data_IF_684529054598
#
_entry.id   IF_684529054598
#
_cell.length_a   1.000
_cell.length_b   1.000
_cell.length_c   1.000
_cell.angle_alpha   90.00
_cell.angle_beta   90.00
_cell.angle_gamma   90.00
#
_symmetry.space_group_name_H-M   'P 1'
#
loop_
_entity.id
_entity.type
_entity.pdbx_description
1 polymer ?
#
# COMPACT_ATOMS: atom_id res chain seq x y z
N UNK A 1 -21.67 -31.71 8.18
CA UNK A 1 -21.16 -31.05 7.36
C UNK A 1 -22.15 -29.19 6.94
N UNK A 2 -21.94 -29.21 8.22
CA UNK A 2 -22.91 -27.54 7.84
C UNK A 2 -22.24 -26.50 8.64
N UNK A 3 -20.25 -26.33 9.28
CA UNK A 3 -20.44 -24.80 9.31
C UNK A 3 -19.55 -24.30 8.38
N UNK A 4 -19.23 -24.31 7.27
CA UNK A 4 -18.04 -24.04 6.45
C UNK A 4 -18.61 -22.20 6.11
N UNK A 5 -19.77 -21.62 6.18
CA UNK A 5 -20.48 -21.01 5.08
C UNK A 5 -20.25 -19.53 5.87
N UNK A 6 -19.67 -19.36 7.33
CA UNK A 6 -19.54 -18.81 8.09
C UNK A 6 -17.93 -17.62 8.46
N UNK A 7 -17.01 -18.37 7.86
CA UNK A 7 -16.33 -17.92 8.06
C UNK A 7 -15.56 -16.80 6.79
N UNK A 8 -16.31 -16.64 5.64
CA UNK A 8 -16.07 -15.85 4.69
C UNK A 8 -16.73 -14.21 5.17
N UNK A 9 -17.93 -14.36 5.78
CA UNK A 9 -18.34 -13.10 6.20
C UNK A 9 -17.71 -12.31 7.35
N UNK A 10 -17.08 -12.74 8.07
CA UNK A 10 -16.31 -11.98 9.01
C UNK A 10 -15.19 -11.18 8.37
N UNK A 11 -14.51 -11.56 7.21
CA UNK A 11 -13.58 -10.42 6.49
C UNK A 11 -14.64 -9.86 5.77
N UNK A 12 -15.53 -10.03 5.00
CA UNK A 12 -15.81 -8.58 4.89
C UNK A 12 -16.76 -7.74 5.72
N UNK A 13 -16.47 -7.76 6.78
CA UNK A 13 -16.96 -6.46 7.58
C UNK A 13 -15.79 -5.58 8.29
N UNK A 14 -14.84 -5.96 8.31
CA UNK A 14 -13.57 -5.40 7.92
C UNK A 14 -13.58 -4.35 6.74
N UNK A 15 -13.68 -5.04 5.57
CA UNK A 15 -13.89 -4.29 4.65
C UNK A 15 -14.82 -2.98 4.46
N UNK A 16 -16.22 -2.75 5.54
CA UNK A 16 -17.06 -1.75 5.69
C UNK A 16 -17.26 -0.82 6.17
N UNK A 17 -16.17 -1.28 7.65
CA UNK A 17 -16.11 -0.25 8.77
C UNK A 17 -15.03 1.24 7.71
N UNK A 18 -14.48 0.76 7.20
CA UNK A 18 -13.51 2.06 6.43
C UNK A 18 -14.12 2.98 5.27
N UNK A 19 -15.74 2.80 5.38
CA UNK A 19 -16.67 3.40 4.30
C UNK A 19 -17.72 4.13 5.09
N UNK A 20 -17.39 5.32 5.91
CA UNK A 20 -18.89 6.30 5.89
C UNK A 20 -18.50 7.56 6.24
N UNK A 21 -18.66 8.34 5.52
CA UNK A 21 -18.34 9.75 5.83
C UNK A 21 -19.35 10.73 6.50
N UNK A 22 -19.33 10.84 7.49
CA UNK A 22 -20.55 11.72 8.35
C UNK A 22 -20.13 13.13 7.84
N UNK A 23 -21.30 12.99 7.33
CA UNK A 23 -21.50 14.72 7.18
C UNK A 23 -22.62 15.05 8.00
N UNK A 24 -22.17 16.20 9.13
CA UNK A 24 -23.71 16.64 9.75
C UNK A 24 -23.07 18.27 9.79
N UNK A 25 -23.83 18.96 8.81
CA UNK A 25 -24.28 20.66 8.83
C UNK A 25 -24.35 21.02 10.45
N UNK A 26 -23.73 21.76 10.52
CA UNK A 26 -24.09 23.13 11.51
C UNK A 26 -24.02 24.45 11.24
N UNK A 27 -25.28 25.11 10.82
CA UNK A 27 -25.13 26.26 10.58
C UNK A 27 -25.59 27.05 11.92
N UNK A 28 -24.44 28.62 12.20
CA UNK A 28 -25.00 29.02 13.48
C UNK A 28 -24.27 30.67 13.17
N UNK A 29 -24.56 31.54 12.21
CA UNK A 29 -25.14 32.82 12.65
C UNK A 29 -23.81 33.89 13.43
N UNK A 30 -24.28 34.96 12.17
CA UNK A 30 -23.88 36.39 12.49
C UNK A 30 -23.31 36.97 13.75
N UNK A 31 -22.59 37.42 13.90
CA UNK A 31 -22.40 39.06 14.56
C UNK A 31 -21.44 39.68 13.71
N UNK A 32 -21.49 41.37 13.15
CA UNK A 32 -20.61 42.15 13.27
C UNK A 32 -19.86 42.49 13.99
N UNK A 33 -18.69 43.36 13.05
CA UNK A 33 -18.32 44.59 14.24
C UNK A 33 -17.22 45.09 12.72
N UNK A 34 -17.53 46.37 12.30
CA UNK A 34 -16.82 47.24 11.27
C UNK A 34 -15.93 47.43 11.88
N UNK A 35 -14.49 47.80 11.13
CA UNK A 35 -13.78 49.08 11.13
C UNK A 35 -13.20 49.17 9.44
N UNK A 36 -13.60 50.64 8.82
CA UNK A 36 -13.24 50.68 7.44
C UNK A 36 -11.89 51.46 7.25
N UNK A 37 -11.31 51.20 5.86
CA UNK A 37 -10.29 52.25 5.45
C UNK A 37 -9.59 51.52 4.12
N UNK A 38 -10.36 51.88 2.71
CA UNK A 38 -9.99 52.71 2.25
C UNK A 38 -9.08 53.02 1.84
N UNK A 39 -8.11 52.72 0.40
CA UNK A 39 -7.44 53.62 -0.55
C UNK A 39 -7.63 52.85 -1.80
N UNK A 40 -8.14 52.98 -2.75
CA UNK A 40 -8.07 54.00 -3.92
C UNK A 40 -6.79 53.29 -4.62
N UNK A 41 -7.42 52.39 -5.85
CA UNK A 41 -7.08 53.06 -7.54
C UNK A 41 -7.53 52.85 -8.33
N UNK A 42 -8.33 53.39 -9.37
CA UNK A 42 -8.78 52.70 -10.59
C UNK A 42 -8.10 52.53 -11.71
N UNK A 43 -7.91 51.51 -12.40
CA UNK A 43 -7.52 51.50 -13.59
C UNK A 43 -8.43 50.39 -14.49
N UNK A 44 -9.75 51.53 -15.27
CA UNK A 44 -10.08 50.77 -16.19
C UNK A 44 -9.44 51.25 -17.72
N UNK A 45 -9.45 50.12 -18.82
CA UNK A 45 -9.66 50.04 -20.23
C UNK A 45 -11.15 49.41 -20.95
N UNK A 46 -11.41 50.15 -21.84
CA UNK A 46 -12.18 49.61 -22.43
C UNK A 46 -11.89 48.59 -23.54
N UNK A 47 -12.25 47.44 -24.15
CA UNK A 47 -13.59 47.61 -25.23
C UNK A 47 -12.98 47.36 -26.81
N UNK A 48 -13.56 46.46 -26.85
CA UNK A 48 -14.28 45.80 -28.65
C UNK A 48 -13.42 45.58 -30.01
N UNK A 49 -14.51 44.97 -30.64
CA UNK A 49 -14.54 45.29 -31.90
C UNK A 49 -13.31 43.54 -32.23
N UNK A 50 -13.72 43.16 -33.40
CA UNK A 50 -15.01 42.90 -34.58
C UNK A 50 -14.24 42.89 -35.80
N UNK A 51 -15.13 41.46 -36.04
CA UNK A 51 -15.14 41.52 -37.56
C UNK A 51 -13.94 40.39 -38.26
N UNK A 52 -13.54 39.13 -39.21
CA UNK A 52 -14.52 38.62 -40.41
C UNK A 52 -12.99 38.84 -41.54
N UNK A 53 -13.14 38.08 -41.84
CA UNK A 53 -12.90 37.88 -43.52
C UNK A 53 -12.85 36.37 -44.14
N UNK A 54 -13.61 36.35 -45.05
CA UNK A 54 -14.24 35.08 -45.83
C UNK A 54 -13.27 34.62 -46.66
N UNK A 55 -13.27 32.99 -46.80
CA UNK A 55 -13.36 32.09 -48.28
C UNK A 55 -12.36 32.42 -49.36
N UNK A 56 -11.55 31.33 -49.42
CA UNK A 56 -11.40 30.99 -51.04
C UNK A 56 -10.96 29.67 -50.99
N UNK A 57 -11.88 28.92 -51.69
CA UNK A 57 -11.70 27.45 -52.09
C UNK A 57 -10.58 27.14 -53.01
N UNK A 58 -10.11 26.00 -52.94
CA UNK A 58 -9.61 24.72 -53.70
C UNK A 58 -9.27 23.75 -53.53
N UNK A 59 -9.71 22.75 -53.95
CA UNK A 59 -10.30 21.28 -54.77
C UNK A 59 -9.08 20.32 -54.72
N UNK A 60 -8.39 19.67 -54.04
CA UNK A 60 -8.18 17.90 -54.39
C UNK A 60 -7.92 17.13 -53.22
N UNK A 61 -8.68 15.85 -53.21
CA UNK A 61 -8.22 14.67 -53.65
C UNK A 61 -7.30 14.23 -53.18
N UNK A 62 -7.88 13.12 -52.50
CA UNK A 62 -6.63 12.14 -51.44
C UNK A 62 -7.59 10.89 -51.80
N UNK A 63 -6.97 9.66 -52.28
CA UNK A 63 -7.28 8.34 -52.97
C UNK A 63 -7.16 7.93 -51.35
N UNK A 64 -8.10 7.05 -50.90
CA UNK A 64 -8.21 6.42 -49.80
C UNK A 64 -7.71 4.92 -50.83
N UNK A 65 -6.74 4.65 -50.22
CA UNK A 65 -6.34 2.60 -50.50
C UNK A 65 -7.00 1.92 -49.35
N UNK A 66 -8.10 1.26 -49.83
CA UNK A 66 -8.53 0.07 -49.14
C UNK A 66 -7.70 -1.02 -48.70
N UNK A 67 -7.15 -0.85 -47.96
CA UNK A 67 -6.23 -2.41 -47.56
C UNK A 67 -7.54 -3.07 -47.04
N UNK A 68 -8.03 -4.45 -47.71
CA UNK A 68 -8.50 -5.44 -46.83
C UNK A 68 -7.52 -6.19 -46.22
N UNK A 69 -7.38 -6.28 -44.99
CA UNK A 69 -6.82 -7.73 -44.33
C UNK A 69 -7.97 -9.02 -43.86
N UNK A 70 -8.16 -9.79 -44.73
CA UNK A 70 -8.99 -10.98 -44.69
C UNK A 70 -7.63 -11.68 -42.89
N UNK A 71 -8.52 -11.71 -42.10
CA UNK A 71 -8.51 -12.51 -41.14
C UNK A 71 -9.02 -13.80 -40.81
N UNK A 72 -8.79 -15.24 -41.26
CA UNK A 72 -9.33 -16.35 -40.64
C UNK A 72 -9.11 -16.64 -39.35
N UNK A 73 -10.65 -16.81 -39.09
CA UNK A 73 -10.86 -17.80 -37.97
C UNK A 73 -10.25 -18.74 -37.18
N UNK A 74 -9.85 -18.90 -36.75
CA UNK A 74 -8.74 -19.85 -35.92
C UNK A 74 -9.22 -20.01 -34.38
N UNK A 75 -11.11 -20.50 -34.07
CA UNK A 75 -10.88 -20.46 -32.66
C UNK A 75 -9.74 -21.03 -32.37
N UNK A 76 -8.90 -20.59 -30.98
CA UNK A 76 -8.07 -21.09 -30.06
C UNK A 76 -8.69 -20.75 -28.65
N UNK A 77 -9.27 -21.82 -28.13
CA UNK A 77 -9.46 -22.23 -26.73
C UNK A 77 -8.47 -21.43 -25.56
N UNK A 78 -8.62 -20.07 -25.67
CA UNK A 78 -7.66 -19.02 -24.34
C UNK A 78 -8.61 -19.86 -23.23
N UNK A 79 -7.44 -21.20 -22.64
CA UNK A 79 -7.34 -21.78 -21.26
C UNK A 79 -7.07 -20.89 -20.59
N UNK A 80 -7.47 -19.61 -19.53
CA UNK A 80 -7.05 -18.99 -18.45
C UNK A 80 -6.29 -19.82 -17.46
N UNK A 81 -4.93 -20.05 -18.01
CA UNK A 81 -4.67 -20.33 -16.73
C UNK A 81 -4.53 -19.81 -15.69
N UNK A 82 -5.57 -19.58 -14.81
CA UNK A 82 -4.98 -19.11 -13.60
C UNK A 82 -4.66 -20.27 -12.64
N UNK A 83 -3.16 -19.76 -12.46
CA UNK A 83 -2.46 -20.14 -11.46
C UNK A 83 -2.97 -20.24 -10.37
N UNK A 84 -4.40 -21.07 -9.78
CA UNK A 84 -4.79 -21.13 -9.08
C UNK A 84 -3.36 -21.75 -7.77
N UNK A 85 -2.58 -21.15 -6.98
CA UNK A 85 -1.93 -21.70 -5.80
C UNK A 85 -2.75 -21.89 -4.93
N UNK A 86 -2.58 -23.47 -4.58
CA UNK A 86 -3.68 -24.16 -3.69
C UNK A 86 -3.18 -23.69 -2.49
N UNK A 87 -3.35 -23.09 -1.62
CA UNK A 87 -2.81 -22.35 -0.34
C UNK A 87 -3.24 -23.27 0.42
N UNK A 88 -2.54 -23.16 1.54
CA UNK A 88 -2.23 -24.33 2.93
C UNK A 88 -3.59 -23.91 4.02
N UNK A 89 -3.59 -25.65 4.14
CA UNK A 89 -5.10 -25.34 4.93
C UNK A 89 -4.77 -24.08 6.17
N UNK A 90 -5.91 -23.20 6.59
CA UNK A 90 -5.86 -22.12 7.40
C UNK A 90 -5.08 -20.72 7.04
N UNK A 91 -4.82 -21.30 5.57
CA UNK A 91 -4.36 -19.82 5.19
C UNK A 91 -5.41 -19.27 3.66
N UNK A 92 -5.92 -17.67 3.63
CA UNK A 92 -6.42 -17.06 2.45
C UNK A 92 -6.00 -15.99 2.73
N UNK A 93 -5.90 -15.77 1.16
CA UNK A 93 -5.59 -13.85 0.76
C UNK A 93 -6.61 -12.92 1.07
N UNK A 94 -6.07 -11.93 0.77
CA UNK A 94 -7.38 -10.82 1.57
C UNK A 94 -7.58 -10.75 -0.08
N UNK A 95 -9.51 -10.29 0.06
CA UNK A 95 -10.43 -9.97 -1.32
C UNK A 95 -9.89 -8.48 -1.64
N UNK A 96 -9.12 -7.68 -0.83
CA UNK A 96 -9.36 -6.28 -1.18
C UNK A 96 -7.99 -6.01 -1.40
N UNK A 97 -7.17 -6.32 -1.34
CA UNK A 97 -5.68 -6.50 -1.25
C UNK A 97 -5.02 -7.49 -1.83
N UNK A 98 -4.51 -7.41 -3.02
CA UNK A 98 -3.60 -8.68 -3.91
C UNK A 98 -2.26 -8.78 -3.09
N UNK A 99 -1.74 -10.17 -2.73
CA UNK A 99 -0.22 -10.51 -2.10
C UNK A 99 -0.18 -9.86 -0.73
N UNK A 100 -1.47 -9.88 0.32
CA UNK A 100 -1.55 -9.86 1.25
C UNK A 100 -2.40 -11.55 2.08
N UNK A 101 -1.85 -11.90 3.07
CA UNK A 101 -2.32 -13.23 3.23
C UNK A 101 -2.33 -13.57 4.88
N UNK A 102 -3.68 -14.39 5.45
CA UNK A 102 -3.85 -14.54 6.72
C UNK A 102 -3.28 -16.32 6.88
N UNK A 103 -2.94 -16.06 7.94
CA UNK A 103 -2.47 -17.73 8.41
C UNK A 103 -3.17 -18.16 9.57
N UNK A 104 -4.07 -18.71 9.79
CA UNK A 104 -4.27 -19.56 11.05
C UNK A 104 -3.20 -19.83 11.77
N UNK A 105 -3.19 -19.35 13.11
CA UNK A 105 -2.06 -19.87 14.21
C UNK A 105 -2.47 -20.51 15.32
N UNK A 106 -2.69 -21.47 15.84
CA UNK A 106 -2.79 -22.16 16.92
C UNK A 106 -2.10 -21.29 18.35
N UNK A 107 -2.60 -21.41 19.33
CA UNK A 107 -2.07 -21.64 20.38
C UNK A 107 -0.86 -22.27 20.98
N UNK A 108 0.50 -22.06 21.51
CA UNK A 108 0.90 -20.57 22.24
C UNK A 108 1.36 -19.82 20.72
N UNK A 109 1.36 -18.40 21.03
CA UNK A 109 1.59 -17.45 20.13
C UNK A 109 2.46 -15.92 20.62
N UNK A 110 2.96 -15.40 19.78
CA UNK A 110 3.91 -14.13 20.71
C UNK A 110 2.99 -13.28 21.55
N UNK A 111 1.87 -13.20 20.81
CA UNK A 111 0.50 -12.30 21.51
C UNK A 111 -0.30 -12.47 22.37
N UNK A 112 -0.28 -14.21 22.14
CA UNK A 112 -1.52 -15.52 23.21
C UNK A 112 -0.95 -16.27 23.57
N UNK A 113 -0.91 -16.90 24.60
CA UNK A 113 -0.88 -17.84 24.81
C UNK A 113 -1.93 -18.68 24.96
N UNK A 114 -2.68 -18.45 24.92
CA UNK A 114 -4.41 -19.01 24.79
C UNK A 114 -5.68 -18.99 23.95
N UNK A 115 -5.22 -17.74 22.96
CA UNK A 115 -6.04 -17.52 21.77
C UNK A 115 -5.26 -17.71 20.36
N UNK A 116 -6.12 -18.10 19.69
CA UNK A 116 -5.67 -18.63 18.17
C UNK A 116 -5.39 -16.89 17.44
N UNK A 117 -4.73 -17.07 16.51
CA UNK A 117 -4.90 -15.25 15.74
C UNK A 117 -4.25 -16.09 14.29
N UNK A 118 -4.83 -15.04 13.60
CA UNK A 118 -4.33 -14.48 12.40
C UNK A 118 -3.05 -14.08 12.09
N UNK A 119 -1.82 -14.76 11.68
CA UNK A 119 -0.94 -14.03 10.96
C UNK A 119 -0.89 -13.74 9.81
N UNK A 120 -0.28 -12.02 9.32
CA UNK A 120 -0.88 -11.31 8.50
C UNK A 120 0.69 -11.40 7.73
N UNK A 121 0.94 -11.51 6.31
CA UNK A 121 2.11 -11.71 5.35
C UNK A 121 1.73 -11.43 4.30
N UNK A 122 3.02 -10.75 3.82
CA UNK A 122 2.86 -11.22 2.02
C UNK A 122 3.04 -11.98 1.20
N UNK A 123 3.45 -13.32 2.03
CA UNK A 123 3.56 -14.48 1.20
C UNK A 123 2.60 -15.69 1.27
N UNK A 124 2.16 -16.13 0.25
CA UNK A 124 0.95 -16.97 0.36
C UNK A 124 1.12 -18.70 0.97
N UNK A 125 2.75 -19.08 1.44
CA UNK A 125 3.07 -19.69 2.14
C UNK A 125 3.03 -19.62 3.34
N UNK A 126 2.62 -20.14 4.63
CA UNK A 126 2.66 -20.00 6.00
C UNK A 126 3.91 -19.57 6.58
N UNK A 127 4.45 -19.05 7.62
CA UNK A 127 5.32 -18.82 8.17
C UNK A 127 6.01 -19.94 8.52
N UNK A 128 7.22 -19.54 8.68
CA UNK A 128 8.25 -21.23 9.47
C UNK A 128 8.05 -21.22 11.10
N UNK A 129 7.61 -20.04 11.55
CA UNK A 129 7.41 -20.23 12.92
C UNK A 129 6.31 -19.28 13.78
N UNK A 130 5.52 -18.96 14.70
CA UNK A 130 4.93 -17.91 15.28
C UNK A 130 5.16 -16.84 15.25
N UNK A 131 6.52 -16.73 15.49
CA UNK A 131 7.79 -15.12 15.57
C UNK A 131 8.22 -15.12 14.61
N UNK A 132 7.99 -15.32 13.70
CA UNK A 132 8.77 -15.30 11.93
C UNK A 132 8.48 -13.89 11.79
N UNK A 133 9.91 -13.34 11.64
CA UNK A 133 9.96 -12.00 10.89
C UNK A 133 9.17 -11.49 9.87
N UNK A 134 9.10 -12.56 8.65
CA UNK A 134 8.22 -12.47 7.66
C UNK A 134 6.62 -11.99 7.73
N UNK A 135 5.93 -12.39 9.33
CA UNK A 135 4.58 -12.00 9.72
C UNK A 135 4.61 -10.35 10.05
N UNK A 136 3.92 -9.74 9.07
CA UNK A 136 3.33 -8.30 10.04
C UNK A 136 3.12 -7.78 10.76
N UNK A 137 2.13 -8.71 11.48
CA UNK A 137 1.14 -8.60 12.42
C UNK A 137 0.68 -9.74 13.11
N UNK A 138 -0.11 -9.44 14.06
CA UNK A 138 -1.23 -10.62 14.43
C UNK A 138 -2.85 -9.75 14.51
N UNK A 139 -3.75 -10.63 14.33
CA UNK A 139 -5.16 -10.24 14.62
C UNK A 139 -6.19 -11.24 15.75
N UNK A 140 -6.85 -10.97 16.50
CA UNK A 140 -7.28 -12.41 17.28
C UNK A 140 -8.03 -12.95 15.86
N UNK A 141 -8.24 -14.53 16.18
CA UNK A 141 -9.21 -15.39 15.37
C UNK A 141 -10.35 -15.87 16.10
N UNK A 142 -10.61 -14.98 17.09
CA UNK A 142 -11.67 -15.38 18.66
C UNK A 142 -12.79 -14.27 17.53
N UNK A 143 -13.95 -14.36 17.85
CA UNK A 143 -15.36 -14.30 18.09
C UNK A 143 -15.49 -13.16 19.24
N UNK A 144 -15.54 -12.25 19.78
CA UNK A 144 -15.96 -11.44 20.91
C UNK A 144 -17.19 -12.68 21.09
N UNK A 145 -17.77 -12.05 22.77
CA UNK A 145 -18.47 -13.54 23.42
C UNK A 145 -19.99 -12.67 23.56
N UNK A 146 -20.00 -11.51 22.68
CA UNK A 146 -21.09 -10.35 22.34
C UNK A 146 -21.88 -10.74 20.80
N UNK A 147 -21.24 -11.22 19.65
CA UNK A 147 -21.25 -11.06 18.63
C UNK A 147 -21.23 -9.95 17.67
N UNK A 148 -20.15 -8.88 18.34
CA UNK A 148 -19.81 -8.04 17.67
C UNK A 148 -18.95 -8.44 16.42
N UNK A 149 -18.46 -7.96 15.29
CA UNK A 149 -18.18 -8.37 13.91
C UNK A 149 -16.31 -7.91 14.07
N UNK A 150 -15.86 -8.95 13.92
CA UNK A 150 -14.38 -9.27 13.92
C UNK A 150 -13.59 -8.34 14.48
N UNK A 151 -11.94 -8.70 14.24
CA UNK A 151 -11.26 -8.31 14.81
C UNK A 151 -11.11 -6.66 13.79
N UNK A 152 -11.20 -5.85 14.84
CA UNK A 152 -10.93 -4.59 14.71
C UNK A 152 -9.45 -4.19 14.80
N UNK A 153 -9.52 -2.61 14.55
CA UNK A 153 -8.11 -1.46 13.64
C UNK A 153 -7.37 -1.96 15.01
N UNK A 154 -7.48 -1.58 16.40
CA UNK A 154 -7.11 -1.69 17.75
C UNK A 154 -6.72 -3.23 18.28
N UNK A 155 -7.17 -4.22 17.49
CA UNK A 155 -6.73 -5.57 17.85
C UNK A 155 -5.50 -5.87 17.24
N UNK A 156 -4.73 -4.71 16.30
CA UNK A 156 -3.46 -5.49 15.63
C UNK A 156 -2.29 -5.35 16.32
N UNK A 157 -1.62 -6.48 16.15
CA UNK A 157 -0.27 -6.31 16.81
C UNK A 157 0.58 -6.40 16.10
N UNK A 158 1.69 -4.89 15.93
CA UNK A 158 2.42 -4.95 15.13
C UNK A 158 3.54 -6.13 15.70
N UNK A 159 4.50 -6.75 14.28
CA UNK A 159 5.38 -7.28 14.83
C UNK A 159 6.86 -6.55 14.31
N UNK A 160 7.71 -6.42 15.36
CA UNK A 160 9.21 -5.72 15.50
C UNK A 160 9.97 -6.35 15.16
N UNK A 161 9.83 -7.38 15.05
CA UNK A 161 11.23 -7.95 14.06
C UNK A 161 10.65 -8.21 12.48
N UNK A 162 9.36 -7.77 12.26
CA UNK A 162 9.16 -7.33 10.63
C UNK A 162 9.37 -6.10 10.36
N UNK A 163 9.19 -5.21 11.23
CA UNK A 163 9.54 -3.67 11.23
C UNK A 163 10.88 -3.64 11.37
N UNK A 164 11.57 -4.29 12.01
CA UNK A 164 13.07 -4.39 11.90
C UNK A 164 13.47 -4.66 10.12
N UNK A 165 12.84 -5.84 9.76
CA UNK A 165 13.31 -6.15 8.20
C UNK A 165 12.77 -4.91 7.36
N UNK A 166 12.02 -4.24 7.89
CA UNK A 166 11.12 -3.54 6.81
C UNK A 166 11.60 -2.41 6.78
N UNK A 167 12.56 -1.56 7.81
CA UNK A 167 13.82 -0.82 7.42
C UNK A 167 14.82 -1.00 6.98
N UNK A 168 15.56 -2.36 7.43
CA UNK A 168 16.66 -2.63 6.54
C UNK A 168 16.31 -3.37 5.03
N UNK A 169 15.37 -3.84 4.62
CA UNK A 169 15.05 -3.33 2.93
C UNK A 169 14.63 -2.46 2.23
N UNK A 170 14.22 -1.49 2.90
CA UNK A 170 13.92 -0.29 2.36
C UNK A 170 15.14 0.51 2.12
N UNK A 171 16.10 0.38 3.52
CA UNK A 171 17.15 1.13 3.11
C UNK A 171 18.36 0.14 2.11
N UNK A 172 18.36 -0.89 1.96
CA UNK A 172 18.88 -1.68 1.20
C UNK A 172 18.20 -1.44 -0.47
N UNK A 173 17.03 -1.24 -0.47
CA UNK A 173 16.23 -1.21 -1.77
C UNK A 173 16.86 0.17 -1.89
N UNK A 174 16.84 1.35 -1.14
CA UNK A 174 17.01 2.37 -2.11
C UNK A 174 19.04 2.77 -2.22
N UNK A 175 19.45 1.70 -1.65
CA UNK A 175 20.84 1.96 -1.82
C UNK A 175 21.37 1.35 -3.31
N UNK A 176 20.30 -0.09 -3.91
CA UNK A 176 20.47 -0.40 -4.62
C UNK A 176 19.26 -0.26 -5.86
N UNK A 177 19.30 1.12 -5.44
CA UNK A 177 18.39 2.29 -6.64
C UNK A 177 17.36 1.29 -7.16
N UNK A 178 16.41 0.42 -6.43
CA UNK A 178 15.36 -0.54 -7.23
C UNK A 178 14.51 0.59 -7.64
N UNK A 179 13.71 1.13 -7.01
CA UNK A 179 12.10 2.23 -7.06
C UNK A 179 12.58 3.76 -7.39
N UNK A 180 11.86 3.36 -9.10
CA UNK A 180 11.71 4.65 -9.72
C UNK A 180 11.22 5.98 -9.06
N UNK A 181 10.07 5.72 -8.71
CA UNK A 181 9.60 7.03 -7.89
C UNK A 181 10.32 7.38 -6.83
N UNK A 182 10.72 6.73 -5.67
CA UNK A 182 12.29 7.81 -5.05
C UNK A 182 13.43 8.14 -5.72
N UNK A 183 14.03 7.61 -6.64
CA UNK A 183 14.92 7.78 -7.49
C UNK A 183 14.32 9.42 -8.25
N UNK A 184 13.30 9.49 -8.92
CA UNK A 184 12.52 10.65 -9.43
C UNK A 184 12.52 11.75 -8.51
N UNK A 185 11.76 11.55 -6.67
CA UNK A 185 12.04 12.10 -5.91
C UNK A 185 13.06 13.11 -5.45
N UNK A 186 14.23 12.05 -5.46
CA UNK A 186 15.42 12.63 -5.17
C UNK A 186 16.15 13.83 -6.37
N UNK A 187 15.72 13.30 -7.52
CA UNK A 187 16.21 13.79 -8.70
C UNK A 187 15.44 15.78 -8.27
N UNK A 188 14.39 15.42 -7.71
CA UNK A 188 13.22 16.55 -7.97
C UNK A 188 13.57 17.33 -6.63
N UNK A 189 14.50 16.97 -5.54
CA UNK A 189 14.79 17.57 -4.18
C UNK A 189 15.99 18.26 -4.74
N UNK A 190 16.67 17.21 -5.50
CA UNK A 190 18.50 18.03 -5.53
C UNK A 190 19.07 17.88 -4.85
N UNK A 191 18.91 18.51 -3.50
CA UNK A 191 19.51 18.94 -1.95
C UNK A 191 19.05 18.86 -1.10
N UNK A 192 19.30 18.33 -0.01
CA UNK A 192 18.32 18.33 1.62
C UNK A 192 17.67 16.63 1.73
N UNK A 193 16.73 16.68 2.96
CA UNK A 193 16.33 15.54 3.33
C UNK A 193 15.22 15.48 2.52
N UNK A 194 15.00 14.28 2.21
CA UNK A 194 13.83 13.70 1.68
C UNK A 194 13.05 12.54 2.56
N UNK A 195 11.43 12.72 2.38
CA UNK A 195 10.74 11.44 3.24
C UNK A 195 10.33 10.55 2.60
N UNK A 196 10.41 9.53 3.09
CA UNK A 196 10.28 7.78 2.55
C UNK A 196 8.69 8.25 2.85
N UNK A 197 7.60 7.79 1.83
CA UNK A 197 5.84 7.91 2.43
C UNK A 197 5.64 6.38 2.31
N UNK A 198 4.72 6.15 2.86
CA UNK A 198 3.26 5.11 2.97
C UNK A 198 2.80 5.50 1.73
N UNK A 199 2.24 4.29 0.63
CA UNK A 199 1.58 5.21 -0.54
C UNK A 199 0.29 4.86 0.32
N UNK A 200 -0.42 4.45 1.03
CA UNK A 200 -1.94 4.48 1.98
C UNK A 200 -2.37 6.17 1.58
N UNK A 201 -1.43 7.19 1.93
CA UNK A 201 -1.56 8.65 1.88
C UNK A 201 -0.58 9.27 1.54
N UNK A 202 -0.86 9.74 0.29
CA UNK A 202 0.37 10.20 -0.36
C UNK A 202 0.15 11.88 -0.36
N UNK A 203 1.16 12.80 0.05
CA UNK A 203 0.61 13.97 0.73
C UNK A 203 0.94 14.92 -1.11
N UNK A 204 0.15 15.82 -0.58
CA UNK A 204 -0.12 17.11 -2.53
C UNK A 204 1.45 17.52 -1.98
N UNK A 205 1.73 17.82 -3.59
CA UNK A 205 3.01 18.18 -3.52
C UNK A 205 3.64 19.35 -3.09
N UNK A 206 4.55 19.17 -2.46
CA UNK A 206 5.39 20.34 -1.47
C UNK A 206 4.62 20.42 -0.04
N UNK A 207 4.05 19.60 0.08
CA UNK A 207 3.59 19.10 1.32
C UNK A 207 4.11 18.12 2.45
N UNK A 208 4.29 18.10 3.55
CA UNK A 208 4.56 17.13 4.33
C UNK A 208 3.36 16.29 4.68
N UNK A 209 3.25 14.51 4.54
CA UNK A 209 2.38 13.70 4.96
C UNK A 209 2.49 13.80 6.44
N UNK A 210 1.39 12.77 6.96
CA UNK A 210 1.35 12.80 8.22
C UNK A 210 2.45 11.86 8.95
N UNK A 211 2.72 11.75 10.33
CA UNK A 211 4.03 11.22 10.89
C UNK A 211 3.75 10.01 10.53
N UNK A 212 2.50 9.41 10.75
CA UNK A 212 2.59 7.89 10.93
C UNK A 212 2.57 7.34 9.51
N UNK A 213 2.96 7.97 8.31
CA UNK A 213 2.82 7.49 6.91
C UNK A 213 3.80 7.98 6.45
N UNK A 214 5.18 8.71 7.55
CA UNK A 214 6.36 8.67 6.95
C UNK A 214 7.17 8.02 7.22
N UNK A 215 7.90 6.60 6.78
CA UNK A 215 8.57 5.70 6.93
C UNK A 215 9.99 5.69 7.47
N UNK A 216 10.40 6.53 6.92
CA UNK A 216 11.72 7.24 7.26
C UNK A 216 11.94 8.51 6.63
N UNK A 217 13.13 9.24 6.65
CA UNK A 217 13.92 10.31 6.05
C UNK A 217 15.11 9.54 5.62
N UNK A 218 15.77 10.83 4.48
CA UNK A 218 17.13 9.97 4.15
C UNK A 218 17.79 11.51 3.44
N UNK A 219 18.80 12.00 3.28
CA UNK A 219 19.67 12.76 2.93
C UNK A 219 19.92 12.41 1.43
N UNK A 220 19.37 14.16 0.34
CA UNK A 220 19.81 13.83 -1.11
C UNK A 220 20.92 14.93 -1.25
N UNK A 221 22.17 14.47 -2.17
CA UNK A 221 22.86 15.73 -2.41
C UNK A 221 22.87 14.98 -4.49
N UNK A 222 23.09 16.26 -4.63
CA UNK A 222 23.24 16.14 -6.59
C UNK A 222 22.03 15.41 -6.60
N UNK A 223 21.13 15.04 -6.29
CA UNK A 223 20.23 14.46 -7.18
C UNK A 223 19.77 13.15 -6.42
N UNK A 224 20.75 12.47 -5.58
CA UNK A 224 20.93 11.15 -5.61
C UNK A 224 20.61 10.87 -3.74
N UNK A 225 20.08 9.47 -3.77
CA UNK A 225 19.62 9.30 -2.00
C UNK A 225 20.94 8.84 -1.67
N UNK A 226 21.46 8.98 -0.21
CA UNK A 226 22.92 8.85 0.60
C UNK A 226 22.04 7.78 1.47
N UNK A 227 21.70 6.47 1.30
CA UNK A 227 21.11 5.42 1.85
C UNK A 227 21.85 4.87 3.21
N UNK A 228 22.81 5.37 3.42
CA UNK A 228 23.65 5.54 4.78
C UNK A 228 23.05 6.58 6.03
N UNK A 229 22.22 7.78 5.48
CA UNK A 229 21.44 8.43 6.52
C UNK A 229 20.57 8.16 6.65
N UNK A 230 19.99 6.91 6.47
CA UNK A 230 18.67 6.62 6.67
C UNK A 230 18.14 6.56 8.24
N UNK A 231 16.98 7.52 8.21
CA UNK A 231 16.77 7.47 9.58
C UNK A 231 15.07 6.87 9.96
N UNK A 232 14.97 5.76 10.51
CA UNK A 232 13.64 5.42 10.35
C UNK A 232 12.46 6.59 11.50
N UNK A 233 11.36 6.92 11.11
CA UNK A 233 10.29 7.42 12.01
C UNK A 233 9.82 6.71 13.27
N UNK A 234 9.93 7.46 14.36
CA UNK A 234 9.17 6.83 14.89
C UNK A 234 7.89 6.88 15.26
N UNK A 235 7.21 7.95 15.38
CA UNK A 235 5.80 7.71 14.89
C UNK A 235 5.26 7.03 13.50
N UNK A 236 6.07 6.55 12.79
CA UNK A 236 5.11 5.27 11.74
C UNK A 236 4.87 4.14 12.25
N UNK A 237 3.65 3.55 11.94
CA UNK A 237 2.55 2.47 11.78
C UNK A 237 2.77 1.52 10.63
N UNK A 238 2.73 0.87 11.10
CA UNK A 238 2.81 -0.17 9.89
C UNK A 238 0.82 -0.57 9.69
N UNK A 239 -0.06 -0.41 10.95
CA UNK A 239 -1.51 0.00 10.04
C UNK A 239 -1.75 1.08 11.17
N UNK A 240 -2.61 1.92 9.89
CA UNK A 240 -3.70 2.69 10.58
C UNK A 240 -4.95 2.89 10.29
N UNK A 241 -5.54 3.51 10.20
CA UNK A 241 -7.19 4.06 10.01
C UNK A 241 -7.03 3.55 8.10
N UNK A 242 -6.22 3.98 7.29
CA UNK A 242 -5.68 3.74 6.05
C UNK A 242 -5.56 2.15 5.49
N UNK A 243 -5.35 1.35 6.48
CA UNK A 243 -5.23 -0.22 6.31
C UNK A 243 -3.29 -0.41 6.44
N UNK A 244 -3.02 -1.53 6.14
CA UNK A 244 -1.85 -2.16 6.08
C UNK A 244 -0.83 -1.32 5.44
N UNK A 245 0.29 -0.86 5.46
CA UNK A 245 1.59 -0.07 4.95
C UNK A 245 1.46 -0.65 3.70
N UNK A 246 1.57 0.18 2.59
CA UNK A 246 2.06 0.14 1.31
C UNK A 246 3.08 0.90 0.93
N UNK A 247 3.59 -0.05 -0.10
CA UNK A 247 4.77 0.59 -0.83
C UNK A 247 5.21 0.88 -1.56
N UNK A 248 6.33 1.81 -2.58
CA UNK A 248 6.11 1.88 -4.12
C UNK A 248 5.91 0.53 -4.86
N UNK A 249 6.02 0.44 -6.08
CA UNK A 249 6.18 -1.22 -6.45
C UNK A 249 7.81 -1.26 -6.61
N UNK A 250 8.80 -0.59 -6.35
CA UNK A 250 10.05 -1.41 -6.45
C UNK A 250 10.00 -1.44 -5.28
N UNK A 251 10.01 -1.03 -4.05
CA UNK A 251 9.92 -1.26 -2.69
C UNK A 251 8.89 -2.37 -2.44
N UNK A 252 8.11 -2.81 -2.97
CA UNK A 252 7.47 -3.78 -2.67
C UNK A 252 7.78 -4.82 -2.61
N UNK A 253 8.09 -4.87 -4.37
CA UNK A 253 8.57 -6.07 -5.25
C UNK A 253 9.77 -6.43 -4.54
N UNK A 254 10.65 -5.77 -4.30
CA UNK A 254 12.16 -5.92 -3.45
C UNK A 254 11.53 -6.47 -2.21
N UNK A 255 10.76 -6.61 -1.52
CA UNK A 255 10.48 -6.24 0.08
C UNK A 255 10.17 -8.10 -0.36
N UNK A 256 9.15 -7.94 -1.52
CA UNK A 256 8.61 -9.38 -1.41
C UNK A 256 9.83 -10.55 -2.14
N UNK A 257 10.65 -9.93 -2.43
CA UNK A 257 11.90 -10.78 -2.79
C UNK A 257 12.44 -11.60 -1.52
N UNK A 258 12.94 -10.50 -1.19
CA UNK A 258 13.45 -10.73 0.34
C UNK A 258 12.72 -11.62 1.74
N UNK A 259 11.80 -11.23 1.53
CA UNK A 259 10.34 -12.44 2.46
C UNK A 259 10.93 -13.79 2.27
N UNK A 260 10.76 -14.10 0.42
CA UNK A 260 10.75 -15.30 -0.18
C UNK A 260 12.13 -16.06 0.42
N UNK A 261 13.02 -15.02 0.17
CA UNK A 261 14.61 -16.02 0.40
C UNK A 261 14.73 -15.98 2.36
N UNK A 262 14.09 -15.15 2.99
CA UNK A 262 14.13 -14.98 4.15
C UNK A 262 13.40 -16.16 5.03
N UNK A 263 11.85 -17.10 4.10
CA UNK A 263 11.28 -17.51 4.62
C UNK A 263 12.07 -19.13 4.54
N UNK A 264 12.82 -19.64 3.24
CA UNK A 264 13.38 -20.58 2.95
C UNK A 264 14.90 -20.08 3.57
N UNK A 265 15.62 -19.27 3.61
CA UNK A 265 16.77 -19.61 4.52
C UNK A 265 16.11 -20.18 5.98
N UNK A 266 14.89 -19.56 6.74
CA UNK A 266 14.74 -20.10 7.93
C UNK A 266 14.13 -21.96 8.14
N UNK A 267 13.66 -22.43 6.75
CA UNK A 267 13.28 -23.55 6.67
C UNK A 267 14.77 -24.62 6.61
N UNK A 268 15.84 -23.83 5.94
CA UNK A 268 16.99 -24.59 5.74
C UNK A 268 17.21 -24.35 6.88
N UNK A 269 17.83 -23.59 7.73
CA UNK A 269 18.20 -23.62 9.55
C UNK A 269 17.41 -24.31 9.95
N UNK A 270 16.30 -24.45 10.33
CA UNK A 270 15.28 -25.22 10.89
C UNK A 270 16.01 -26.81 10.84
N UNK A 271 15.55 -27.09 9.82
CA UNK A 271 16.31 -28.91 9.36
C UNK A 271 17.56 -29.13 9.80
N UNK A 272 18.88 -28.48 9.77
CA UNK A 272 19.74 -28.38 10.54
C UNK A 272 20.15 -28.24 12.08
N UNK A 273 19.18 -27.46 12.61
CA UNK A 273 19.26 -27.97 14.39
C UNK A 273 18.79 -28.89 14.68
N UNK A 274 17.33 -29.62 13.65
CA UNK A 274 16.62 -30.63 13.73
C UNK A 274 17.69 -32.02 13.53
N UNK A 275 18.59 -31.68 12.74
CA UNK A 275 19.04 -32.52 12.23
C UNK A 275 20.44 -33.06 13.34
N UNK A 276 21.03 -31.68 13.82
CA UNK A 276 22.38 -31.86 15.03
C UNK A 276 21.87 -32.23 16.45
N UNK A 277 20.65 -32.40 16.70
CA UNK A 277 19.87 -32.96 18.48
C UNK A 277 19.32 -34.28 17.87
N UNK A 278 19.49 -34.76 17.24
CA UNK A 278 19.21 -36.50 16.68
C UNK A 278 20.33 -37.31 16.36
N UNK A 279 22.09 -37.05 16.60
CA UNK A 279 23.32 -37.55 16.43
C UNK A 279 23.71 -37.07 17.76
#
# INVERSE_FOLDING_TARGET
MQTWSKTTSTVLSLCKAARKPHLSHASITTSSQSVARSLHRDIQFRASVGRNLSKTTTRNRYDILKISYSYSSLASSTTKVELETELAPGTFSDPTRAGLFYHYLAPPTPVSPAVPVYALSFLPSPPSSADSNTIIGWLPAGTDSNGEEGAGLNDFKENPKFRQLLHEVIQSGLKADVDDIQRNGALQVQQGWMHIHDERNIPALGRIGDPDDIIASVLVEDGKIKSETYQPMPAYRLCTSDGLIQLTEGLSTYLQKILVETSQGGKKRALAVYLHLFV
#
